data_IF_590954257642
#
_entry.id   IF_590954257642
#
_cell.length_a   1.000
_cell.length_b   1.000
_cell.length_c   1.000
_cell.angle_alpha   90.00
_cell.angle_beta   90.00
_cell.angle_gamma   90.00
#
_symmetry.space_group_name_H-M   'P 1'
#
loop_
_entity.id
_entity.type
_entity.pdbx_description
1 polymer ?
#
# COMPACT_ATOMS: atom_id res chain seq x y z
N UNK A 1 -15.34 -12.09 23.55
CA UNK A 1 -15.43 -10.54 23.05
C UNK A 1 -14.56 -9.69 22.25
N UNK A 2 -15.09 -9.92 20.63
CA UNK A 2 -13.98 -9.37 20.07
C UNK A 2 -14.35 -7.83 20.18
N UNK A 3 -13.19 -6.59 20.67
CA UNK A 3 -13.63 -5.51 20.46
C UNK A 3 -13.20 -4.95 19.64
N UNK A 4 -14.03 -4.04 18.32
CA UNK A 4 -13.80 -3.33 17.81
C UNK A 4 -12.97 -2.14 17.85
N UNK A 5 -11.91 -1.29 17.81
CA UNK A 5 -11.64 -0.60 18.08
C UNK A 5 -11.85 0.29 16.67
N UNK A 6 -12.60 1.82 17.02
CA UNK A 6 -12.17 2.30 16.01
C UNK A 6 -11.51 3.62 16.14
N UNK A 7 -10.21 3.97 15.37
CA UNK A 7 -9.41 5.19 15.24
C UNK A 7 -10.08 5.87 14.07
N UNK A 8 -10.77 7.72 14.12
CA UNK A 8 -11.38 8.39 13.62
C UNK A 8 -10.21 9.25 13.03
N UNK A 9 -9.56 9.44 11.71
CA UNK A 9 -8.96 11.04 11.53
C UNK A 9 -9.96 11.74 10.60
N UNK A 10 -9.89 12.87 10.82
CA UNK A 10 -10.36 13.97 10.19
C UNK A 10 -9.24 15.44 9.53
N UNK A 11 -8.88 14.55 8.17
CA UNK A 11 -8.87 15.57 7.33
C UNK A 11 -9.05 16.36 5.89
N UNK A 12 -8.16 16.93 5.02
CA UNK A 12 -8.65 17.07 3.47
C UNK A 12 -7.81 16.15 2.94
N UNK A 13 -7.56 15.24 2.74
CA UNK A 13 -6.59 14.06 2.59
C UNK A 13 -5.78 13.88 0.98
N UNK A 14 -7.10 14.75 0.05
CA UNK A 14 -6.85 14.95 -1.55
C UNK A 14 -7.07 16.43 -1.78
N UNK A 15 -6.73 17.38 -0.38
CA UNK A 15 -7.05 18.81 -0.86
C UNK A 15 -7.78 19.50 -1.76
N UNK A 16 -9.21 18.93 -1.76
CA UNK A 16 -10.10 19.52 -2.62
C UNK A 16 -11.02 20.45 -1.82
N UNK A 17 -10.91 20.91 -0.45
CA UNK A 17 -11.55 21.80 0.67
C UNK A 17 -12.58 21.01 1.22
N UNK A 18 -12.48 19.40 0.91
CA UNK A 18 -13.70 19.02 1.77
C UNK A 18 -12.72 18.05 3.12
N UNK A 19 -13.80 17.85 4.16
CA UNK A 19 -13.46 17.16 4.99
C UNK A 19 -13.77 15.44 4.41
N UNK A 20 -12.47 14.51 4.69
CA UNK A 20 -12.75 13.32 4.47
C UNK A 20 -12.74 12.48 5.55
N UNK A 21 -13.48 11.33 5.76
CA UNK A 21 -13.28 11.07 7.18
C UNK A 21 -12.86 9.51 7.28
N UNK A 22 -11.45 9.05 7.92
CA UNK A 22 -11.06 7.78 7.87
C UNK A 22 -11.33 7.06 8.94
N UNK A 23 -11.70 6.02 8.89
CA UNK A 23 -12.34 4.42 9.82
C UNK A 23 -11.39 3.77 9.22
N UNK A 24 -10.64 2.96 10.87
CA UNK A 24 -9.61 2.16 10.90
C UNK A 24 -10.18 1.16 11.62
N UNK A 25 -10.99 -0.14 11.15
CA UNK A 25 -11.25 -0.81 11.84
C UNK A 25 -9.97 -2.22 12.37
N UNK A 26 -10.08 -2.71 13.55
CA UNK A 26 -9.57 -4.08 13.92
C UNK A 26 -10.05 -5.27 13.88
N UNK A 27 -9.93 -6.47 13.62
CA UNK A 27 -10.56 -7.45 13.60
C UNK A 27 -8.99 -8.65 13.81
N UNK A 28 -8.93 -9.37 14.81
CA UNK A 28 -8.73 -10.52 15.00
C UNK A 28 -6.84 -10.63 14.22
N UNK A 29 -6.29 -9.30 13.42
CA UNK A 29 -5.31 -9.15 12.58
C UNK A 29 -5.60 -8.82 11.35
N UNK A 30 -6.46 -8.24 10.95
CA UNK A 30 -6.64 -7.53 9.57
C UNK A 30 -7.28 -5.98 9.88
N UNK A 31 -6.22 -4.89 9.59
CA UNK A 31 -7.28 -3.57 9.78
C UNK A 31 -8.28 -3.19 8.30
N UNK A 32 -9.26 -3.20 8.72
CA UNK A 32 -9.86 -2.24 7.47
C UNK A 32 -10.24 -0.73 7.47
N UNK A 33 -9.70 -0.06 6.45
CA UNK A 33 -9.51 1.23 6.27
C UNK A 33 -10.64 1.78 5.74
N UNK A 34 -11.80 2.56 6.19
CA UNK A 34 -12.61 2.71 5.53
C UNK A 34 -12.62 4.84 5.31
N UNK A 35 -12.56 5.05 3.97
CA UNK A 35 -12.74 6.56 3.85
C UNK A 35 -14.09 6.96 2.85
N UNK A 36 -14.68 7.88 4.18
CA UNK A 36 -15.67 8.66 3.77
C UNK A 36 -15.86 9.83 3.32
N UNK A 37 -15.84 10.48 2.16
CA UNK A 37 -16.26 11.68 1.77
C UNK A 37 -17.52 12.16 1.75
N UNK A 38 -17.76 13.80 2.05
CA UNK A 38 -18.83 14.13 2.00
C UNK A 38 -19.19 14.70 0.97
N UNK A 39 -20.09 14.54 0.09
CA UNK A 39 -20.60 15.07 -1.03
C UNK A 39 -21.66 16.10 -0.25
N UNK A 40 -21.49 17.47 -1.20
CA UNK A 40 -22.16 18.91 -0.12
C UNK A 40 -23.49 18.68 -0.24
N UNK A 41 -23.76 19.38 0.53
CA UNK A 41 -25.11 20.34 0.91
C UNK A 41 -26.24 20.14 0.26
N UNK A 42 -27.33 18.93 0.24
CA UNK A 42 -28.84 19.04 -0.80
C UNK A 42 -28.77 17.58 -1.28
N UNK A 43 -27.38 16.54 -1.66
CA UNK A 43 -28.03 15.18 -1.81
C UNK A 43 -28.13 14.50 -0.79
N UNK A 44 -28.85 13.62 -0.99
CA UNK A 44 -29.39 12.63 0.17
C UNK A 44 -28.10 11.72 0.09
N UNK A 45 -27.84 10.90 1.61
CA UNK A 45 -26.92 10.46 1.22
C UNK A 45 -27.35 8.63 -0.10
N UNK A 46 -26.39 8.99 -0.76
CA UNK A 46 -26.54 7.90 -2.12
C UNK A 46 -25.39 7.06 -0.95
N UNK A 47 -26.18 5.64 -1.38
CA UNK A 47 -25.45 4.88 -1.21
C UNK A 47 -23.76 5.09 -1.88
N UNK A 48 -22.30 5.58 -1.22
CA UNK A 48 -21.80 6.34 -2.11
C UNK A 48 -20.79 5.38 -2.96
N UNK A 49 -21.02 6.09 -4.06
CA UNK A 49 -20.53 4.93 -5.35
C UNK A 49 -19.06 4.74 -4.74
N UNK A 50 -18.94 3.43 -4.76
CA UNK A 50 -18.00 2.91 -4.59
C UNK A 50 -16.97 3.31 -5.02
N UNK A 51 -16.25 3.95 -4.07
CA UNK A 51 -14.95 5.00 -4.16
C UNK A 51 -14.30 3.91 -3.96
N UNK A 52 -13.88 2.63 -4.51
CA UNK A 52 -12.76 1.65 -4.69
C UNK A 52 -11.95 3.29 -4.93
N UNK A 53 -11.74 3.49 -3.41
CA UNK A 53 -9.92 3.99 -3.66
C UNK A 53 -9.09 3.00 -4.87
N UNK A 54 -8.81 4.16 -5.71
CA UNK A 54 -8.68 3.72 -7.16
C UNK A 54 -6.94 2.96 -6.66
N UNK A 55 -7.13 1.68 -6.90
CA UNK A 55 -5.78 0.82 -7.06
C UNK A 55 -4.64 1.26 -8.17
N UNK A 56 -4.89 2.63 -8.44
CA UNK A 56 -4.19 3.66 -9.23
C UNK A 56 -2.72 3.70 -9.23
N UNK A 57 -2.33 3.18 -7.95
CA UNK A 57 -0.88 3.29 -7.47
C UNK A 57 -0.58 1.88 -8.96
N UNK A 58 -1.70 1.17 -9.37
CA UNK A 58 -1.18 -0.20 -10.47
C UNK A 58 -0.26 -0.93 -9.54
N UNK A 59 0.02 -1.15 -8.45
CA UNK A 59 0.97 -1.81 -7.44
C UNK A 59 0.58 -3.27 -7.46
N UNK A 60 1.36 -3.92 -7.54
CA UNK A 60 0.91 -5.43 -8.00
C UNK A 60 2.14 -6.22 -8.10
N UNK A 61 1.89 -7.15 -6.87
CA UNK A 61 2.71 -8.18 -6.70
C UNK A 61 2.71 -10.11 -6.55
N UNK A 62 2.81 -10.36 -7.86
CA UNK A 62 2.64 -11.66 -8.08
C UNK A 62 3.45 -12.86 -8.57
N UNK A 63 3.93 -13.78 -8.06
CA UNK A 63 2.89 -14.45 -7.12
C UNK A 63 3.09 -14.28 -5.95
N UNK A 64 2.01 -14.56 -5.36
CA UNK A 64 2.01 -14.20 -3.15
C UNK A 64 1.35 -15.79 -2.74
N UNK A 65 2.48 -16.43 -2.21
CA UNK A 65 3.54 -16.40 -1.55
C UNK A 65 4.47 -15.96 -2.42
N UNK A 66 5.82 -15.42 -1.76
CA UNK A 66 6.63 -14.13 -3.29
C UNK A 66 7.32 -15.75 -3.67
N UNK A 67 7.77 -15.84 -4.21
CA UNK A 67 9.64 -16.57 -4.62
C UNK A 67 10.49 -16.10 -5.51
N UNK A 68 11.52 -16.59 -5.78
CA UNK A 68 12.25 -15.83 -6.94
C UNK A 68 11.88 -15.23 -8.08
N UNK A 69 10.62 -15.87 -8.55
CA UNK A 69 10.01 -15.35 -10.10
C UNK A 69 8.78 -14.20 -9.77
N UNK A 70 8.66 -13.99 -8.51
CA UNK A 70 7.71 -12.87 -8.02
C UNK A 70 8.06 -11.93 -8.62
N UNK A 71 6.93 -10.85 -9.56
CA UNK A 71 7.12 -9.83 -9.57
C UNK A 71 6.35 -8.63 -9.51
N UNK A 72 6.76 -8.04 -9.46
CA UNK A 72 6.37 -6.68 -8.87
C UNK A 72 5.80 -5.38 -9.64
N UNK A 73 4.58 -5.25 -10.25
CA UNK A 73 4.21 -4.19 -11.10
C UNK A 73 3.69 -3.11 -10.60
N UNK A 74 4.22 -1.38 -11.05
CA UNK A 74 3.46 -0.12 -11.06
C UNK A 74 3.36 1.01 -11.95
N UNK A 75 2.92 1.46 -12.34
CA UNK A 75 3.01 2.61 -13.14
C UNK A 75 3.36 3.98 -12.44
N UNK A 76 4.28 4.21 -13.12
CA UNK A 76 5.17 5.53 -12.48
C UNK A 76 4.87 6.70 -13.81
N UNK A 77 4.13 8.30 -13.24
CA UNK A 77 4.00 9.26 -14.30
C UNK A 77 5.08 9.57 -14.67
N UNK A 78 6.62 9.53 -14.21
CA UNK A 78 7.89 9.85 -14.61
C UNK A 78 8.82 9.47 -14.31
N UNK A 79 10.31 9.70 -14.73
CA UNK A 79 11.21 9.15 -14.63
C UNK A 79 12.01 9.17 -13.31
N UNK A 80 12.17 8.33 -12.03
CA UNK A 80 12.70 8.90 -11.01
C UNK A 80 13.43 7.81 -9.94
N UNK A 81 14.09 8.03 -8.72
CA UNK A 81 14.17 7.05 -8.64
C UNK A 81 13.35 6.38 -7.14
N UNK A 82 13.28 5.26 -6.76
CA UNK A 82 12.46 4.66 -6.27
C UNK A 82 13.02 4.39 -4.64
N UNK A 83 12.35 4.23 -3.42
CA UNK A 83 13.27 3.73 -2.03
C UNK A 83 12.04 2.59 -2.13
N UNK A 84 12.70 1.46 -1.97
CA UNK A 84 12.13 0.28 -1.18
C UNK A 84 12.63 -0.19 -0.17
N UNK A 85 11.35 -0.60 0.64
CA UNK A 85 11.57 -1.01 1.81
C UNK A 85 11.08 -2.08 2.49
N UNK A 86 11.51 -3.23 2.64
CA UNK A 86 10.36 -4.35 3.70
C UNK A 86 10.46 -4.21 4.87
N UNK A 87 9.22 -3.63 5.28
CA UNK A 87 8.22 -4.07 7.11
C UNK A 87 7.92 -5.32 7.33
N UNK A 88 8.11 -5.76 8.63
CA UNK A 88 7.01 -7.03 8.86
C UNK A 88 5.71 -5.87 9.73
N UNK A 89 4.84 -6.94 10.19
CA UNK A 89 3.99 -6.69 10.47
C UNK A 89 3.42 -5.65 11.82
N UNK A 90 5.08 -5.25 12.85
CA UNK A 90 5.20 -4.06 13.91
C UNK A 90 5.41 -3.09 13.47
N UNK A 91 5.88 -2.67 12.06
CA UNK A 91 6.34 -1.86 11.32
C UNK A 91 8.02 -1.71 11.25
N UNK A 92 8.57 -2.99 12.02
CA UNK A 92 9.63 -3.09 11.91
C UNK A 92 10.75 -3.21 10.65
N UNK A 93 11.21 -2.61 9.87
CA UNK A 93 12.46 -2.04 9.22
C UNK A 93 13.02 -3.45 8.96
N UNK A 94 12.71 -4.29 7.66
CA UNK A 94 13.85 -5.76 7.99
C UNK A 94 14.96 -5.46 6.53
N UNK A 95 14.57 -4.53 5.57
CA UNK A 95 15.32 -4.51 4.17
C UNK A 95 14.96 -2.93 4.22
N UNK A 96 16.04 -2.41 4.12
CA UNK A 96 16.18 -0.84 3.92
C UNK A 96 16.85 -0.48 2.89
N UNK A 97 16.97 0.73 1.89
CA UNK A 97 17.42 1.53 0.88
C UNK A 97 17.66 1.20 0.16
N UNK A 98 17.34 0.16 -0.38
CA UNK A 98 17.17 -0.28 -2.14
C UNK A 98 16.71 0.43 -2.29
N UNK A 99 17.41 0.73 -3.79
CA UNK A 99 17.03 2.07 -4.71
C UNK A 99 17.28 1.36 -5.82
N UNK A 100 15.59 1.97 -6.73
CA UNK A 100 15.81 1.54 -8.26
C UNK A 100 15.60 2.38 -9.15
N UNK A 101 15.95 2.24 -10.64
CA UNK A 101 15.51 3.69 -11.43
C UNK A 101 14.20 3.09 -12.21
N UNK A 102 13.00 4.30 -12.27
CA UNK A 102 11.70 3.97 -12.45
C UNK A 102 12.01 4.61 -13.57
N UNK A 103 11.48 3.79 -14.79
CA UNK A 103 11.05 4.51 -15.92
C UNK A 103 9.38 5.20 -15.88
N UNK A 104 9.08 5.99 -16.27
CA UNK A 104 7.99 6.50 -17.19
C UNK A 104 7.46 5.89 -17.32
N UNK A 105 5.77 5.49 -17.08
CA UNK A 105 5.08 4.53 -17.49
C UNK A 105 4.72 3.27 -16.60
N UNK A 106 4.24 1.95 -17.42
CA UNK A 106 4.20 0.61 -16.50
C UNK A 106 6.22 0.24 -16.12
N UNK A 107 5.99 -0.47 -14.99
CA UNK A 107 7.66 -0.84 -14.16
C UNK A 107 7.15 -2.29 -14.27
N UNK A 108 7.97 -3.48 -14.85
CA UNK A 108 7.59 -4.83 -14.06
C UNK A 108 8.85 -5.53 -13.36
N UNK A 109 9.32 -5.70 -12.53
CA UNK A 109 10.60 -5.71 -11.87
C UNK A 109 10.36 -6.88 -10.86
N UNK A 110 11.63 -7.87 -11.35
CA UNK A 110 11.23 -8.80 -10.10
C UNK A 110 11.81 -9.04 -8.84
N UNK A 111 11.21 -9.15 -7.95
CA UNK A 111 11.30 -8.67 -6.87
C UNK A 111 12.90 -8.95 -6.06
N UNK A 112 13.74 -10.41 -6.61
CA UNK A 112 14.72 -10.58 -6.18
C UNK A 112 16.01 -9.67 -7.27
N UNK A 113 15.78 -8.81 -7.85
CA UNK A 113 16.53 -7.61 -8.41
C UNK A 113 16.81 -6.44 -7.89
N UNK A 114 14.84 -6.06 -7.07
CA UNK A 114 15.22 -4.94 -6.95
C UNK A 114 15.04 -4.97 -5.17
N UNK A 115 15.43 -6.56 -4.38
CA UNK A 115 15.24 -6.32 -3.17
C UNK A 115 16.50 -7.57 -2.89
N UNK A 116 17.84 -7.73 -2.76
CA UNK A 116 18.68 -7.86 -2.15
C UNK A 116 18.48 -8.50 -0.44
N UNK A 117 18.55 -9.64 -0.17
CA UNK A 117 18.12 -9.77 1.00
C UNK A 117 17.08 -10.45 1.62
N UNK A 118 15.70 -10.40 0.94
CA UNK A 118 14.52 -11.03 0.74
C UNK A 118 14.00 -12.79 0.33
N UNK A 119 15.79 -13.49 0.29
CA UNK A 119 15.63 -14.54 0.12
C UNK A 119 15.91 -15.37 1.64
N UNK A 120 16.53 -14.49 3.11
CA UNK A 120 16.88 -14.83 4.30
C UNK A 120 16.23 -14.00 4.89
N UNK A 121 14.64 -13.34 4.73
CA UNK A 121 13.53 -13.48 5.48
C UNK A 121 13.41 -14.52 6.00
N UNK A 122 12.81 -14.69 7.25
CA UNK A 122 11.81 -15.58 7.37
C UNK A 122 10.87 -15.89 7.20
N UNK A 123 9.86 -17.47 6.87
CA UNK A 123 8.48 -17.58 6.91
C UNK A 123 7.74 -16.62 7.65
N UNK A 124 6.55 -16.00 6.69
CA UNK A 124 5.51 -14.81 7.55
C UNK A 124 5.21 -13.63 6.48
N UNK A 125 4.56 -12.58 7.12
CA UNK A 125 3.97 -11.68 6.37
C UNK A 125 4.39 -10.33 6.60
N UNK A 126 4.87 -9.99 5.28
CA UNK A 126 5.16 -8.63 5.10
C UNK A 126 4.31 -7.67 4.52
N UNK A 127 5.07 -6.65 4.30
CA UNK A 127 4.85 -5.26 4.15
C UNK A 127 6.15 -4.02 2.87
N UNK A 128 5.65 -4.73 1.69
CA UNK A 128 6.70 -3.59 0.85
C UNK A 128 6.36 -2.67 1.02
N UNK A 129 7.02 -1.62 1.24
CA UNK A 129 6.81 -0.17 0.42
C UNK A 129 7.99 0.56 -0.37
N UNK A 130 7.07 1.29 -1.41
CA UNK A 130 7.71 1.80 -1.92
C UNK A 130 7.45 3.46 -2.40
N UNK A 131 8.68 4.40 -2.22
CA UNK A 131 8.61 5.46 -2.09
C UNK A 131 9.45 6.14 -3.42
N UNK A 132 8.51 7.06 -3.98
CA UNK A 132 8.77 7.39 -5.79
C UNK A 132 7.73 8.46 -6.32
N UNK A 133 8.77 9.56 -6.75
CA UNK A 133 8.00 10.93 -6.67
C UNK A 133 7.37 11.44 -5.63
N UNK A 134 7.37 11.61 -4.42
CA UNK A 134 6.79 12.14 -3.59
C UNK A 134 5.46 11.25 -2.98
N UNK A 135 5.21 9.71 -3.67
CA UNK A 135 4.00 8.99 -3.28
C UNK A 135 4.45 8.24 -2.66
N UNK A 136 3.59 7.41 -1.51
CA UNK A 136 4.29 6.22 -0.94
C UNK A 136 3.27 4.65 -0.96
N UNK A 137 3.68 3.85 -1.87
CA UNK A 137 3.03 2.87 -2.46
C UNK A 137 2.85 1.67 -1.67
N UNK A 138 2.06 0.81 -1.14
CA UNK A 138 2.26 -0.27 -0.19
C UNK A 138 1.53 -1.45 -0.73
N UNK A 139 2.15 -2.95 -0.75
CA UNK A 139 1.61 -3.98 -0.96
C UNK A 139 2.21 -5.31 -0.09
N UNK A 140 1.17 -6.08 0.20
CA UNK A 140 1.41 -7.38 1.10
C UNK A 140 2.51 -8.21 0.63
N UNK A 141 2.88 -8.94 1.19
CA UNK A 141 3.48 -10.22 0.96
C UNK A 141 4.23 -10.89 1.89
N UNK A 142 3.43 -12.13 0.94
CA UNK A 142 3.71 -13.37 1.98
C UNK A 142 4.66 -14.60 1.61
N UNK A 143 5.79 -14.92 2.97
CA UNK A 143 6.93 -16.06 2.30
C UNK A 143 6.57 -17.02 3.13
N UNK A 144 6.89 -18.18 2.60
CA UNK A 144 6.67 -19.81 3.15
C UNK A 144 8.14 -20.18 3.80
N UNK A 145 7.90 -20.62 4.89
CA UNK A 145 9.13 -21.13 5.52
C UNK A 145 10.13 -22.09 4.66
#
# INVERSE_FOLDING_TARGET
MTGITNVGHFDDFDNDSRIEFLVTTFNDNIGTVYVYGYPGRGEGVKEGDDHSFPNETGLTAGPNPFNNNTVVKFVSESQSEAELTIVDQTGRILIRDARYQLKAGENNLTLSSILPGYNSLPGGAYILRINADGQNSTINLVKLP
#
